data_IF_767056955219
#
_entry.id   IF_767056955219
#
_cell.length_a   1.000
_cell.length_b   1.000
_cell.length_c   1.000
_cell.angle_alpha   90.00
_cell.angle_beta   90.00
_cell.angle_gamma   90.00
#
_symmetry.space_group_name_H-M   'P 1'
#
loop_
_entity.id
_entity.type
_entity.pdbx_description
1 polymer ?
#
# COMPACT_ATOMS: atom_id res chain seq x y z
N UNK A 1 -21.00 14.41 18.22
CA UNK A 1 -19.31 13.14 19.15
C UNK A 1 -19.69 12.51 19.82
N UNK A 2 -19.21 11.10 19.54
CA UNK A 2 -20.02 9.91 20.67
C UNK A 2 -18.40 9.76 21.55
N UNK A 3 -19.13 9.93 23.23
CA UNK A 3 -17.89 9.70 23.86
C UNK A 3 -17.87 8.16 24.06
N UNK A 4 -16.65 7.71 23.84
CA UNK A 4 -16.27 6.46 24.47
C UNK A 4 -15.19 6.56 25.33
N UNK A 5 -15.57 5.62 26.23
CA UNK A 5 -14.61 5.26 27.24
C UNK A 5 -13.40 4.98 26.82
N UNK A 6 -12.24 5.77 27.47
CA UNK A 6 -10.93 5.19 27.30
C UNK A 6 -10.07 4.18 27.86
N UNK A 7 -10.83 3.13 28.37
CA UNK A 7 -10.63 1.91 29.51
C UNK A 7 -11.83 0.97 28.92
N UNK A 8 -12.25 -0.01 28.40
CA UNK A 8 -13.06 -1.48 28.66
C UNK A 8 -12.37 -2.14 28.94
N UNK A 9 -13.31 -3.00 29.75
CA UNK A 9 -13.09 -4.54 30.31
C UNK A 9 -13.56 -5.35 29.14
N UNK A 10 -12.71 -5.93 28.43
CA UNK A 10 -13.21 -6.69 27.30
C UNK A 10 -12.06 -8.22 27.26
N UNK A 11 -12.72 -9.18 27.06
CA UNK A 11 -11.94 -10.81 26.76
C UNK A 11 -10.79 -10.22 25.96
N UNK A 12 -9.93 -10.99 26.75
CA UNK A 12 -8.46 -10.85 25.94
C UNK A 12 -8.05 -12.55 25.52
N UNK A 13 -7.89 -12.91 24.02
CA UNK A 13 -7.99 -13.84 23.86
C UNK A 13 -6.56 -14.70 24.21
N UNK A 14 -5.38 -13.92 24.44
CA UNK A 14 -4.27 -14.36 24.55
C UNK A 14 -4.00 -14.85 26.40
N UNK A 15 -5.07 -14.31 26.98
CA UNK A 15 -5.04 -14.46 28.64
C UNK A 15 -6.58 -15.44 28.94
N UNK A 16 -6.94 -15.95 28.42
CA UNK A 16 -8.38 -16.54 28.28
C UNK A 16 -9.29 -15.80 29.44
N UNK A 17 -8.93 -14.75 29.48
CA UNK A 17 -10.02 -13.80 30.92
C UNK A 17 -10.36 -12.54 30.44
N UNK A 18 -11.32 -11.75 31.06
CA UNK A 18 -11.79 -10.46 31.22
C UNK A 18 -10.46 -9.40 31.70
N UNK A 19 -10.14 -8.54 31.12
CA UNK A 19 -9.04 -7.61 31.62
C UNK A 19 -9.60 -6.35 30.72
N UNK A 20 -9.44 -5.43 31.56
CA UNK A 20 -9.30 -4.07 31.28
C UNK A 20 -7.98 -3.30 29.66
N UNK A 21 -8.93 -2.94 29.45
CA UNK A 21 -7.98 -2.65 28.13
C UNK A 21 -8.33 -1.44 27.65
N UNK A 22 -7.12 -0.85 27.15
CA UNK A 22 -7.11 0.80 26.66
C UNK A 22 -7.55 0.90 25.83
N UNK A 23 -8.97 2.02 25.42
CA UNK A 23 -9.94 1.61 23.74
C UNK A 23 -8.63 3.69 23.25
N UNK A 24 -7.87 2.78 21.92
CA UNK A 24 -7.74 3.93 21.63
C UNK A 24 -8.12 4.05 19.65
N UNK A 25 -8.56 5.41 19.34
CA UNK A 25 -8.90 5.49 17.96
C UNK A 25 -8.05 5.01 16.77
N UNK A 26 -8.35 3.55 16.09
CA UNK A 26 -7.44 3.81 15.08
C UNK A 26 -7.38 4.97 14.20
N UNK A 27 -6.25 5.73 14.09
CA UNK A 27 -5.84 6.74 13.04
C UNK A 27 -5.19 6.11 11.56
N UNK A 28 -6.05 5.69 10.52
CA UNK A 28 -5.63 5.50 9.21
C UNK A 28 -4.37 6.04 9.20
N UNK A 29 -2.78 5.22 9.22
CA UNK A 29 -1.50 6.11 8.71
C UNK A 29 -1.35 6.50 7.16
N UNK A 30 -0.67 7.44 7.08
CA UNK A 30 -0.33 7.96 5.50
C UNK A 30 -0.03 6.83 5.11
N UNK A 31 -1.04 6.36 3.87
CA UNK A 31 -0.56 4.93 3.02
C UNK A 31 0.84 5.15 2.26
N UNK A 32 1.59 4.42 3.16
CA UNK A 32 3.00 4.34 2.63
C UNK A 32 3.01 3.35 1.27
N UNK A 33 3.87 3.84 0.39
CA UNK A 33 3.45 3.42 -0.61
C UNK A 33 4.98 1.93 -0.42
N UNK A 34 4.34 1.05 0.32
CA UNK A 34 5.12 -0.16 0.35
C UNK A 34 4.53 -1.10 -0.44
N UNK A 35 5.55 -1.06 -1.43
CA UNK A 35 5.41 -2.22 -2.39
C UNK A 35 4.53 -3.48 -2.03
N UNK A 36 3.38 -3.58 -2.23
CA UNK A 36 2.77 -4.75 -1.69
C UNK A 36 2.80 -6.10 -2.94
N UNK A 37 3.50 -7.27 -3.10
CA UNK A 37 3.39 -7.58 -4.33
C UNK A 37 2.02 -8.39 -3.97
N UNK A 38 1.09 -7.62 -4.80
CA UNK A 38 -0.53 -7.98 -4.54
C UNK A 38 -1.11 -6.82 -5.09
N UNK A 39 -0.51 -6.09 -5.97
CA UNK A 39 -1.69 -5.13 -6.87
C UNK A 39 -0.47 -4.51 -8.01
N UNK A 40 -0.55 -5.18 -9.05
CA UNK A 40 0.16 -4.22 -10.33
C UNK A 40 -0.11 -3.17 -10.85
N UNK A 41 0.03 -2.37 -10.50
CA UNK A 41 0.10 -1.04 -10.37
C UNK A 41 1.33 -1.31 -11.95
N UNK A 42 0.79 -0.89 -12.83
CA UNK A 42 1.72 -0.61 -14.13
C UNK A 42 2.14 0.57 -14.03
N UNK A 43 2.74 1.06 -13.32
CA UNK A 43 3.25 2.93 -13.81
C UNK A 43 3.96 2.43 -15.31
N UNK A 44 3.39 3.10 -16.53
CA UNK A 44 3.55 2.99 -17.68
C UNK A 44 5.00 4.52 -17.40
N UNK A 45 5.68 4.13 -16.64
CA UNK A 45 7.11 5.16 -17.02
C UNK A 45 7.48 4.78 -18.61
N UNK A 46 6.75 5.44 -19.59
CA UNK A 46 8.10 6.09 -20.48
C UNK A 46 9.31 5.26 -20.98
N UNK A 47 9.04 3.97 -22.07
CA UNK A 47 9.57 3.27 -22.73
C UNK A 47 9.59 3.88 -23.96
N UNK A 48 10.98 5.04 -23.73
CA UNK A 48 10.60 5.54 -25.44
C UNK A 48 12.07 6.13 -25.02
N UNK A 49 13.43 5.37 -25.33
CA UNK A 49 14.42 5.54 -25.78
C UNK A 49 15.34 4.22 -26.54
N UNK A 50 14.23 3.24 -27.30
CA UNK A 50 14.67 3.05 -28.60
C UNK A 50 14.24 2.73 -29.91
N UNK A 51 13.70 4.22 -30.37
CA UNK A 51 13.32 4.53 -31.56
C UNK A 51 14.11 5.33 -32.45
N UNK A 52 15.39 5.32 -32.33
CA UNK A 52 16.40 6.12 -32.85
C UNK A 52 17.18 5.83 -33.70
N UNK A 53 17.38 4.52 -33.89
CA UNK A 53 18.67 3.96 -34.82
C UNK A 53 18.21 2.20 -35.47
N UNK A 54 17.40 2.02 -35.51
CA UNK A 54 16.31 0.84 -36.05
C UNK A 54 15.86 1.13 -37.17
N UNK A 55 15.40 2.47 -37.14
CA UNK A 55 14.71 2.99 -38.59
C UNK A 55 15.75 3.21 -39.76
N UNK A 56 16.72 3.80 -39.07
CA UNK A 56 17.63 4.40 -40.29
C UNK A 56 18.47 2.93 -41.08
N UNK A 57 18.74 2.02 -40.34
CA UNK A 57 19.05 0.80 -41.54
C UNK A 57 18.03 0.39 -42.01
N UNK A 58 16.97 0.75 -41.99
CA UNK A 58 15.54 0.06 -42.82
C UNK A 58 15.65 0.65 -44.25
N UNK A 59 16.00 2.09 -44.21
CA UNK A 59 15.75 2.81 -45.50
C UNK A 59 17.08 2.79 -46.45
N UNK A 60 18.13 2.22 -45.79
CA UNK A 60 19.59 1.91 -46.40
C UNK A 60 19.27 0.40 -47.39
N UNK A 61 18.51 -0.21 -47.33
CA UNK A 61 18.43 -1.56 -47.84
C UNK A 61 17.02 -1.70 -49.26
N UNK A 62 16.48 -0.52 -49.51
CA UNK A 62 16.04 -0.13 -50.73
C UNK A 62 16.71 1.01 -51.55
#
# INVERSE_FOLDING_TARGET
MVKVPKTRRTFCKKYGKHQPHKVIQYKKGKDSLGFMTGSRVAIVGKLSRLSGKRLKLQRRLC
#
